data_IF_700752107885
#
_entry.id   IF_700752107885
#
_cell.length_a   1.000
_cell.length_b   1.000
_cell.length_c   1.000
_cell.angle_alpha   90.00
_cell.angle_beta   90.00
_cell.angle_gamma   90.00
#
_symmetry.space_group_name_H-M   'P 1'
#
loop_
_entity.id
_entity.type
_entity.pdbx_description
1 polymer ?
#
# COMPACT_ATOMS: atom_id res chain seq x y z
N UNK A 1 -10.62 21.25 22.35
CA UNK A 1 -10.81 21.84 21.74
C UNK A 1 -9.15 21.55 20.95
N UNK A 2 -8.83 20.15 20.13
CA UNK A 2 -8.01 19.62 19.21
C UNK A 2 -7.31 20.74 18.30
N UNK A 3 -6.30 21.46 18.64
CA UNK A 3 -5.62 22.74 18.03
C UNK A 3 -4.51 21.86 17.35
N UNK A 4 -4.58 21.97 15.92
CA UNK A 4 -3.84 21.74 15.17
C UNK A 4 -2.37 22.30 15.57
N UNK A 5 -1.10 21.42 15.79
CA UNK A 5 0.47 20.99 15.97
C UNK A 5 1.22 20.90 14.81
N UNK A 6 1.70 22.33 14.72
CA UNK A 6 3.05 21.96 13.18
C UNK A 6 4.25 21.31 13.92
N UNK A 7 4.97 20.73 12.85
CA UNK A 7 5.93 19.81 13.19
C UNK A 7 7.13 20.66 12.73
N UNK A 8 8.11 21.28 14.17
CA UNK A 8 8.95 21.86 13.59
C UNK A 8 9.89 21.01 13.08
N UNK A 9 10.42 21.03 11.17
CA UNK A 9 11.30 20.41 10.61
C UNK A 9 12.81 20.22 11.12
N UNK A 10 13.46 19.46 11.47
CA UNK A 10 15.05 19.57 11.25
C UNK A 10 15.45 19.79 9.96
N UNK A 11 15.90 20.97 9.64
CA UNK A 11 16.61 21.89 8.55
C UNK A 11 17.52 20.89 7.21
N UNK A 12 17.86 19.88 7.61
CA UNK A 12 18.73 18.62 6.89
C UNK A 12 17.26 18.12 5.50
N UNK A 13 16.38 18.08 6.42
CA UNK A 13 15.00 17.50 5.58
C UNK A 13 14.46 18.41 4.57
N UNK A 14 14.98 19.74 4.13
CA UNK A 14 14.27 20.61 3.56
C UNK A 14 15.09 20.42 1.92
N UNK A 15 16.42 20.37 2.40
CA UNK A 15 17.33 20.67 1.29
C UNK A 15 16.55 20.16 0.33
N UNK A 16 16.55 20.79 -0.99
CA UNK A 16 16.16 20.23 -2.26
C UNK A 16 17.35 19.74 -3.34
N UNK A 17 16.92 18.50 -3.75
CA UNK A 17 18.94 18.30 -4.69
C UNK A 17 17.60 17.95 -5.93
N UNK A 18 18.33 19.14 -7.08
CA UNK A 18 17.65 18.93 -8.24
C UNK A 18 18.08 17.81 -9.11
N UNK A 19 17.40 16.83 -9.28
CA UNK A 19 17.42 15.59 -9.98
C UNK A 19 16.38 16.33 -11.57
N UNK A 20 17.73 16.47 -12.90
CA UNK A 20 17.14 16.70 -14.33
C UNK A 20 16.01 17.71 -14.16
N UNK A 21 16.53 18.85 -13.32
CA UNK A 21 15.25 20.03 -13.81
C UNK A 21 13.99 20.13 -13.23
N UNK A 22 14.30 19.22 -12.31
CA UNK A 22 12.82 18.82 -11.02
C UNK A 22 13.26 19.25 -9.80
N UNK A 23 13.06 20.18 -8.94
CA UNK A 23 12.91 20.64 -7.84
C UNK A 23 12.44 20.01 -6.91
N UNK A 24 12.73 18.53 -6.41
CA UNK A 24 12.60 17.28 -5.76
C UNK A 24 12.72 17.37 -3.87
N UNK A 25 11.65 17.61 -3.30
CA UNK A 25 12.01 17.59 -1.46
C UNK A 25 13.51 16.36 -1.56
N UNK A 26 14.51 16.69 -0.94
CA UNK A 26 14.85 14.96 -0.29
C UNK A 26 14.04 13.88 0.14
N UNK A 27 12.83 14.24 0.88
CA UNK A 27 11.95 13.53 1.51
C UNK A 27 11.31 12.53 1.09
N UNK A 28 11.37 13.13 -0.30
CA UNK A 28 10.23 12.61 -1.10
C UNK A 28 11.52 11.10 -1.77
N UNK A 29 12.40 11.46 -1.88
CA UNK A 29 13.54 10.27 -2.25
C UNK A 29 13.86 9.30 -1.97
N UNK A 30 13.70 9.79 -0.33
CA UNK A 30 14.00 9.09 1.06
C UNK A 30 12.97 7.90 0.94
N UNK A 31 11.69 8.69 0.78
CA UNK A 31 10.72 8.10 0.93
C UNK A 31 10.26 7.14 0.01
N UNK A 32 10.63 7.08 -1.31
CA UNK A 32 10.47 6.30 -2.46
C UNK A 32 11.44 5.03 -2.46
N UNK A 33 12.87 5.57 -1.63
CA UNK A 33 13.82 4.31 -1.58
C UNK A 33 13.52 3.68 -0.62
N UNK A 34 13.33 4.30 0.64
CA UNK A 34 12.93 3.41 2.43
C UNK A 34 11.34 2.40 1.79
N UNK A 35 9.99 3.31 1.06
CA UNK A 35 9.69 1.87 0.13
C UNK A 35 9.87 0.75 -0.82
N UNK A 36 10.79 1.03 -1.69
CA UNK A 36 11.32 0.10 -2.39
C UNK A 36 12.37 -0.60 -2.09
N UNK A 37 13.23 -0.46 -0.81
CA UNK A 37 13.54 -1.62 0.32
C UNK A 37 12.90 -2.56 0.93
N UNK A 38 11.83 -1.66 1.71
CA UNK A 38 11.00 -2.32 2.37
C UNK A 38 10.22 -3.44 1.73
N UNK A 39 9.81 -3.38 0.15
CA UNK A 39 8.51 -3.94 -0.63
C UNK A 39 9.91 -5.16 -1.00
N UNK A 40 10.89 -4.67 -1.40
CA UNK A 40 12.01 -5.47 -2.11
C UNK A 40 12.63 -7.10 -0.67
N UNK A 41 12.29 -6.18 0.52
CA UNK A 41 12.74 -7.16 1.65
C UNK A 41 10.88 -8.05 2.02
N UNK A 42 10.30 -7.32 1.60
CA UNK A 42 9.20 -7.92 1.64
C UNK A 42 9.05 -9.39 1.01
N UNK A 43 9.38 -8.92 -0.08
CA UNK A 43 9.01 -9.69 -1.76
C UNK A 43 10.07 -11.06 -1.23
N UNK A 44 11.19 -10.59 -0.96
CA UNK A 44 12.53 -11.50 -0.96
C UNK A 44 12.39 -12.31 0.64
N UNK A 45 11.43 -12.05 1.49
CA UNK A 45 10.73 -12.66 2.74
C UNK A 45 10.14 -14.01 2.10
N UNK A 46 8.90 -13.15 1.48
CA UNK A 46 7.74 -14.19 0.97
C UNK A 46 8.21 -15.12 -0.11
N UNK A 47 9.57 -15.02 -0.76
CA UNK A 47 10.17 -15.89 -2.09
C UNK A 47 11.11 -17.04 -0.92
N UNK A 48 11.57 -16.74 -0.04
CA UNK A 48 12.76 -17.71 0.33
C UNK A 48 12.81 -17.74 1.98
N UNK A 49 11.97 -17.20 2.61
CA UNK A 49 12.06 -18.07 4.12
C UNK A 49 10.91 -18.93 4.21
N UNK A 50 11.17 -19.89 4.75
CA UNK A 50 10.42 -20.99 5.45
C UNK A 50 8.80 -20.42 5.76
N UNK A 51 9.03 -19.34 6.71
CA UNK A 51 7.52 -18.58 6.75
C UNK A 51 6.56 -18.45 5.66
N UNK A 52 7.54 -17.77 4.88
CA UNK A 52 7.17 -17.30 3.79
C UNK A 52 5.85 -18.77 3.11
N UNK A 53 6.80 -19.24 3.29
CA UNK A 53 6.53 -20.74 2.24
C UNK A 53 5.14 -20.87 3.27
N UNK A 54 5.13 -21.21 3.86
CA UNK A 54 3.88 -21.86 4.96
C UNK A 54 3.06 -20.73 5.24
N UNK A 55 2.96 -19.23 5.03
CA UNK A 55 2.08 -18.54 4.61
C UNK A 55 1.51 -18.42 3.54
N UNK A 56 2.04 -18.82 2.70
CA UNK A 56 1.79 -18.93 0.96
C UNK A 56 0.92 -20.58 1.37
N UNK A 57 1.53 -21.24 1.77
CA UNK A 57 0.32 -22.79 1.67
C UNK A 57 -0.87 -22.87 2.60
N UNK A 58 -0.59 -22.04 3.64
CA UNK A 58 -1.87 -21.86 4.33
C UNK A 58 -3.14 -20.94 4.34
N UNK A 59 -2.92 -20.00 2.80
CA UNK A 59 -3.23 -19.29 1.98
C UNK A 59 -4.34 -19.96 1.50
N UNK A 60 -3.35 -20.89 1.15
CA UNK A 60 -4.34 -22.22 -0.07
C UNK A 60 -5.41 -22.73 0.15
N UNK A 61 -5.00 -23.74 1.32
CA UNK A 61 -5.86 -24.39 2.57
C UNK A 61 -5.25 -24.74 3.87
N UNK A 62 -6.23 -23.65 4.75
CA UNK A 62 -5.48 -23.73 6.32
C UNK A 62 -5.54 -25.02 7.04
N UNK A 63 -6.66 -25.77 6.29
CA UNK A 63 -6.71 -27.23 7.29
C UNK A 63 -5.72 -27.85 6.70
N UNK A 64 -5.40 -27.76 6.05
CA UNK A 64 -4.26 -29.13 5.55
C UNK A 64 -3.11 -28.68 5.84
N UNK A 65 -2.60 -27.21 5.65
CA UNK A 65 -0.76 -26.94 5.95
C UNK A 65 -1.02 -27.75 7.44
N UNK A 66 -2.44 -27.05 8.29
CA UNK A 66 -1.92 -27.56 9.58
C UNK A 66 -1.96 -29.33 9.76
N UNK A 67 -2.82 -29.86 9.02
CA UNK A 67 -2.20 -31.18 8.95
C UNK A 67 -0.82 -31.79 8.23
N UNK A 68 -0.26 -30.86 7.60
CA UNK A 68 0.98 -31.33 7.13
C UNK A 68 2.06 -30.77 8.40
N UNK A 69 1.53 -30.57 9.77
CA UNK A 69 2.72 -30.51 10.75
C UNK A 69 3.04 -28.51 10.99
N UNK A 70 2.27 -27.85 9.75
CA UNK A 70 2.62 -26.47 9.92
C UNK A 70 2.34 -25.49 11.26
N UNK A 71 2.94 -24.80 11.93
CA UNK A 71 2.26 -24.33 13.13
C UNK A 71 1.41 -22.99 12.98
N UNK A 72 0.39 -23.43 13.40
CA UNK A 72 -0.91 -22.37 12.64
C UNK A 72 -0.40 -20.83 13.57
N UNK A 73 -0.26 -21.61 14.97
CA UNK A 73 0.45 -19.56 15.84
C UNK A 73 1.21 -19.04 15.22
N UNK A 74 1.97 -20.29 15.07
CA UNK A 74 3.63 -19.28 14.15
C UNK A 74 3.04 -18.53 13.01
N UNK A 75 2.06 -19.07 12.09
CA UNK A 75 1.98 -17.94 10.92
C UNK A 75 0.81 -17.41 10.90
N UNK A 76 0.10 -16.94 11.83
CA UNK A 76 -0.53 -16.22 12.23
C UNK A 76 -0.11 -15.23 13.08
N UNK A 77 0.98 -15.33 13.95
CA UNK A 77 1.69 -14.34 14.78
C UNK A 77 2.61 -13.60 13.82
N UNK A 78 3.31 -14.29 13.18
CA UNK A 78 3.97 -13.46 12.35
C UNK A 78 3.31 -12.41 11.00
N UNK A 79 2.61 -13.15 10.21
CA UNK A 79 1.63 -12.29 9.85
C UNK A 79 1.36 -10.93 10.26
N UNK A 80 0.59 -11.16 11.80
CA UNK A 80 0.53 -10.27 12.02
C UNK A 80 1.10 -8.85 12.30
N UNK A 81 2.47 -9.66 12.87
CA UNK A 81 3.68 -9.37 13.07
C UNK A 81 4.37 -8.54 12.16
N UNK A 82 4.48 -8.72 10.99
CA UNK A 82 4.63 -8.16 9.12
C UNK A 82 3.73 -7.32 8.93
N UNK A 83 2.33 -7.01 9.06
CA UNK A 83 1.61 -6.28 8.92
C UNK A 83 1.40 -5.11 9.80
N UNK A 84 2.09 -5.22 10.98
CA UNK A 84 1.85 -4.29 11.63
C UNK A 84 3.46 -3.49 11.74
N UNK A 85 4.60 -4.24 11.52
CA UNK A 85 5.58 -3.44 11.20
C UNK A 85 5.62 -2.79 9.83
N UNK A 86 4.77 -3.36 8.78
CA UNK A 86 5.19 -2.60 7.17
C UNK A 86 3.75 -1.53 7.39
N UNK A 87 2.70 -1.43 8.11
CA UNK A 87 1.86 -0.34 8.27
C UNK A 87 2.27 0.89 9.08
N UNK A 88 3.62 0.65 10.23
CA UNK A 88 4.24 1.37 10.80
C UNK A 88 4.82 2.43 9.99
N UNK A 89 5.96 1.67 8.83
CA UNK A 89 6.53 2.43 8.41
C UNK A 89 6.33 2.91 7.08
N UNK A 90 4.91 2.48 6.73
CA UNK A 90 4.09 3.03 5.77
C UNK A 90 3.58 4.47 6.66
N UNK A 91 2.98 4.49 7.75
CA UNK A 91 2.21 5.41 8.69
C UNK A 91 3.55 6.41 8.89
N UNK A 92 4.96 6.12 9.03
CA UNK A 92 5.83 7.33 9.42
C UNK A 92 6.31 8.09 8.06
N UNK A 93 6.24 7.13 7.17
CA UNK A 93 6.58 7.52 5.94
C UNK A 93 5.33 8.66 5.43
N UNK A 94 4.32 8.37 5.69
CA UNK A 94 3.01 9.39 5.37
C UNK A 94 3.20 10.38 6.25
N UNK A 95 3.20 10.52 7.80
CA UNK A 95 3.18 11.22 8.09
C UNK A 95 4.52 12.37 8.58
N UNK A 96 5.61 11.81 7.65
CA UNK A 96 6.63 12.68 7.57
C UNK A 96 6.11 13.66 5.98
N UNK A 97 5.44 13.28 5.31
CA UNK A 97 4.64 14.13 4.22
C UNK A 97 3.86 14.94 4.78
N UNK A 98 3.33 15.17 5.77
CA UNK A 98 1.93 15.97 6.22
C UNK A 98 2.66 16.91 7.12
N UNK A 99 2.28 18.16 7.10
CA UNK A 99 2.73 19.29 8.31
C UNK A 99 1.74 19.62 9.40
N UNK A 100 0.59 18.95 9.38
CA UNK A 100 -0.87 19.33 9.47
C UNK A 100 -1.43 18.14 10.58
N UNK A 101 -1.28 17.64 11.38
CA UNK A 101 -1.91 16.54 12.41
C UNK A 101 -3.33 16.84 12.63
N UNK A 102 -4.30 16.39 12.56
CA UNK A 102 -6.04 16.13 12.83
C UNK A 102 -6.57 15.29 12.95
N UNK A 103 -7.72 15.07 13.92
CA UNK A 103 -8.13 13.53 14.41
C UNK A 103 -9.08 13.47 12.88
N UNK A 104 -8.24 12.49 12.47
CA UNK A 104 -9.08 11.98 11.29
C UNK A 104 -7.94 11.46 10.31
N UNK A 105 -6.57 11.88 9.94
CA UNK A 105 -5.91 12.19 9.15
C UNK A 105 -5.56 10.42 8.52
N UNK A 106 -6.12 9.18 9.25
CA UNK A 106 -5.51 8.33 9.00
C UNK A 106 -6.47 6.91 7.72
N UNK A 107 -7.91 7.76 8.33
CA UNK A 107 -8.97 7.53 6.97
C UNK A 107 -8.58 7.32 5.71
N UNK A 108 -8.18 8.59 5.18
CA UNK A 108 -8.43 8.62 4.01
C UNK A 108 -6.71 7.53 3.49
N UNK A 109 -5.80 7.78 3.86
CA UNK A 109 -4.85 6.83 3.35
C UNK A 109 -5.10 5.10 3.46
N UNK A 110 -5.97 4.81 4.39
CA UNK A 110 -6.58 3.49 4.81
C UNK A 110 -7.77 3.34 3.35
N UNK A 111 -8.23 3.76 3.12
CA UNK A 111 -8.96 3.73 2.22
C UNK A 111 -8.45 3.67 0.84
N UNK A 112 -7.84 4.85 0.71
CA UNK A 112 -6.96 4.28 -0.72
C UNK A 112 -5.83 3.27 -0.88
N UNK A 113 -5.30 2.83 0.09
CA UNK A 113 -4.65 1.46 0.60
C UNK A 113 -5.61 -0.11 0.21
N UNK A 114 -6.59 0.80 0.60
CA UNK A 114 -7.72 -0.84 0.37
C UNK A 114 -8.10 -0.93 -0.80
N UNK A 115 -8.78 -0.08 -1.52
CA UNK A 115 -8.62 0.31 -2.31
C UNK A 115 -7.72 0.13 -3.42
N UNK A 116 -6.54 0.03 -3.62
CA UNK A 116 -5.67 -0.37 -4.06
C UNK A 116 -5.04 -1.40 -4.15
N UNK A 117 -5.28 -2.05 -3.14
CA UNK A 117 -5.37 -3.52 -2.67
C UNK A 117 -6.32 -4.69 -3.71
N UNK A 118 -7.87 -3.84 -3.22
CA UNK A 118 -8.85 -4.70 -4.08
C UNK A 118 -8.63 -4.59 -5.83
N UNK A 119 -8.15 -3.04 -6.26
CA UNK A 119 -7.98 -3.19 -7.17
C UNK A 119 -7.03 -4.04 -7.74
N UNK A 120 -5.43 -4.17 -7.47
CA UNK A 120 -4.78 -5.25 -7.41
C UNK A 120 -5.07 -6.38 -7.37
N UNK A 121 -5.80 -7.23 -6.04
CA UNK A 121 -6.46 -8.13 -6.00
C UNK A 121 -5.81 -8.40 -4.70
N UNK A 122 -6.77 -9.24 -3.36
CA UNK A 122 -6.46 -9.40 -2.44
C UNK A 122 -5.69 -10.31 -2.35
N UNK A 123 -5.57 -11.34 -3.51
CA UNK A 123 -5.11 -12.90 -3.23
C UNK A 123 -3.63 -12.97 -4.23
N UNK A 124 -3.45 -11.61 -4.86
CA UNK A 124 -1.90 -11.49 -5.05
C UNK A 124 -1.25 -10.23 -4.25
N UNK A 125 0.13 -11.08 -4.16
CA UNK A 125 1.14 -10.11 -2.87
C UNK A 125 1.80 -8.80 -4.30
N UNK A 126 2.01 -9.33 -5.64
CA UNK A 126 2.03 -8.89 -6.94
C UNK A 126 0.98 -7.67 -7.43
N UNK A 127 0.06 -8.11 -7.34
CA UNK A 127 -1.31 -7.46 -7.55
C UNK A 127 -1.29 -6.24 -7.07
N UNK A 128 -1.69 -6.63 -5.40
CA UNK A 128 -1.79 -5.52 -4.62
C UNK A 128 -0.73 -4.12 -4.72
N UNK A 129 0.40 -4.40 -5.06
CA UNK A 129 1.74 -3.63 -5.19
C UNK A 129 1.12 -2.82 -6.81
N UNK A 130 1.06 -3.23 -7.45
CA UNK A 130 0.67 -3.28 -9.20
C UNK A 130 -0.64 -2.24 -8.73
N UNK A 131 -1.75 -2.50 -7.93
CA UNK A 131 -2.67 -1.48 -8.06
C UNK A 131 -2.60 -0.31 -7.04
N UNK A 132 -1.61 -0.41 -6.32
CA UNK A 132 -1.18 0.69 -5.74
C UNK A 132 -0.48 1.75 -7.14
N UNK A 133 0.31 1.31 -7.61
CA UNK A 133 1.00 1.90 -8.57
C UNK A 133 0.36 2.77 -9.70
N UNK A 134 -1.26 1.93 -10.34
CA UNK A 134 -2.07 2.27 -10.89
C UNK A 134 -3.02 3.46 -10.65
N UNK A 135 -3.32 3.32 -9.11
CA UNK A 135 -4.37 3.63 -8.45
C UNK A 135 -3.34 5.26 -8.52
N UNK A 136 -2.03 5.25 -8.43
CA UNK A 136 -1.20 6.77 -7.60
C UNK A 136 -1.25 7.27 -9.06
N UNK A 137 -0.51 6.58 -9.80
CA UNK A 137 -0.40 7.24 -11.47
C UNK A 137 -2.19 7.78 -12.12
N UNK A 138 -2.98 7.30 -11.58
CA UNK A 138 -4.40 7.79 -11.78
C UNK A 138 -4.87 8.79 -10.98
N UNK A 139 -4.53 8.84 -10.01
CA UNK A 139 -4.89 10.38 -9.49
C UNK A 139 -4.02 10.98 -9.70
N UNK A 140 -2.60 11.13 -9.75
CA UNK A 140 -1.41 12.06 -10.22
C UNK A 140 -2.08 12.75 -11.39
N UNK A 141 -2.24 11.70 -12.87
CA UNK A 141 -3.00 11.91 -13.96
C UNK A 141 -4.40 13.04 -13.53
N UNK A 142 -5.17 13.02 -12.61
CA UNK A 142 -6.19 13.68 -12.45
C UNK A 142 -6.11 15.25 -11.97
N UNK A 143 -5.20 15.13 -10.81
CA UNK A 143 -4.50 15.83 -10.73
C UNK A 143 -3.89 17.05 -11.81
N UNK A 144 -3.25 16.63 -12.46
CA UNK A 144 -2.65 17.38 -13.50
C UNK A 144 -3.62 17.90 -14.83
N UNK A 145 -4.83 16.87 -14.86
CA UNK A 145 -5.39 17.34 -16.17
C UNK A 145 -6.79 18.25 -15.65
N UNK A 146 -7.45 18.09 -14.17
CA UNK A 146 -8.41 18.75 -13.80
C UNK A 146 -8.24 20.56 -13.64
N UNK A 147 -9.17 21.56 -13.71
CA UNK A 147 -8.91 22.60 -13.95
C UNK A 147 -9.51 22.81 -12.01
N UNK A 148 -9.06 24.03 -11.63
CA UNK A 148 -8.71 24.41 -9.95
C UNK A 148 -10.45 23.86 -9.37
N UNK A 149 -11.28 24.28 -9.92
CA UNK A 149 -12.68 24.45 -9.89
C UNK A 149 -13.61 22.87 -8.97
N UNK A 150 -12.97 21.52 -9.81
CA UNK A 150 -13.07 20.53 -10.08
C UNK A 150 -12.15 19.36 -9.18
N UNK A 151 -11.27 20.55 -8.31
CA UNK A 151 -10.33 19.33 -7.77
C UNK A 151 -10.87 19.33 -6.45
N UNK A 152 -12.29 19.68 -6.24
CA UNK A 152 -12.92 19.87 -4.97
C UNK A 152 -13.44 18.23 -4.91
N UNK A 153 -13.90 17.29 -6.16
CA UNK A 153 -14.73 16.56 -6.27
C UNK A 153 -13.49 15.36 -6.52
N UNK A 154 -11.71 15.39 -6.43
CA UNK A 154 -11.16 14.67 -7.03
C UNK A 154 -11.23 13.59 -6.15
N UNK A 155 -11.76 13.30 -5.18
CA UNK A 155 -11.58 11.97 -4.43
C UNK A 155 -12.96 11.39 -5.00
N UNK A 156 -14.02 12.06 -5.70
CA UNK A 156 -15.46 11.33 -6.15
C UNK A 156 -14.98 10.61 -7.30
N UNK A 157 -13.90 11.48 -8.32
CA UNK A 157 -13.46 10.55 -9.55
C UNK A 157 -12.31 10.09 -9.45
N UNK A 158 -11.16 9.27 -8.32
CA UNK A 158 -11.19 8.70 -7.84
C UNK A 158 -11.60 7.30 -7.69
N UNK A 159 -12.73 7.82 -6.70
CA UNK A 159 -13.60 6.00 -6.14
C UNK A 159 -14.44 5.87 -7.47
N UNK A 160 -14.99 6.68 -8.01
CA UNK A 160 -15.96 6.35 -9.35
C UNK A 160 -14.91 5.62 -9.89
N UNK A 161 -13.75 6.18 -10.90
CA UNK A 161 -12.67 5.48 -11.24
C UNK A 161 -12.40 3.82 -10.77
N UNK A 162 -12.24 3.72 -9.26
CA UNK A 162 -12.40 2.60 -8.66
C UNK A 162 -13.81 1.69 -8.92
N UNK A 163 -14.64 2.38 -8.62
CA UNK A 163 -15.96 1.23 -8.74
C UNK A 163 -15.89 0.79 -10.16
N UNK A 164 -15.69 1.30 -11.28
CA UNK A 164 -15.45 1.14 -12.72
C UNK A 164 -14.62 0.13 -12.92
N UNK A 165 -13.05 0.28 -12.38
CA UNK A 165 -12.18 -1.30 -12.43
C UNK A 165 -13.01 -2.06 -12.08
N UNK A 166 -13.81 -1.90 -10.62
CA UNK A 166 -14.12 -3.57 -9.98
C UNK A 166 -15.68 -4.34 -10.61
N UNK A 167 -15.91 -3.31 -11.12
CA UNK A 167 -17.17 -3.40 -12.34
C UNK A 167 -16.82 -4.26 -13.76
N UNK A 168 -15.66 -4.10 -14.24
CA UNK A 168 -14.91 -4.59 -15.33
C UNK A 168 -14.20 -5.71 -15.29
N UNK A 169 -13.59 -5.95 -14.08
CA UNK A 169 -12.19 -6.52 -13.45
C UNK A 169 -12.68 -7.20 -11.61
N UNK A 170 -13.96 -7.80 -11.57
CA UNK A 170 -14.09 -7.81 -9.95
C UNK A 170 -12.76 -8.94 -9.15
N UNK A 171 -12.31 -9.26 -9.99
CA UNK A 171 -11.22 -10.32 -9.37
C UNK A 171 -9.77 -9.56 -9.30
N UNK A 172 -9.70 -8.85 -9.35
CA UNK A 172 -8.62 -7.44 -9.33
C UNK A 172 -7.48 -7.57 -10.87
N UNK A 173 -6.75 -6.52 -10.94
CA UNK A 173 -5.75 -7.03 -11.94
C UNK A 173 -4.95 -8.14 -12.47
N UNK A 174 -4.92 -8.59 -11.14
CA UNK A 174 -3.84 -9.83 -11.41
C UNK A 174 -4.66 -11.05 -10.76
N UNK A 175 -5.24 -11.95 -11.03
CA UNK A 175 -5.92 -13.23 -10.84
C UNK A 175 -4.81 -14.09 -9.61
N UNK A 176 -5.02 -14.24 -8.35
CA UNK A 176 -4.64 -15.11 -7.77
C UNK A 176 -4.58 -16.43 -7.97
N UNK A 177 -3.78 -17.49 -7.32
CA UNK A 177 -3.69 -19.07 -7.50
C UNK A 177 -4.89 -19.39 -7.81
N UNK A 178 -5.95 -20.15 -8.26
CA UNK A 178 -6.98 -20.57 -8.45
C UNK A 178 -7.17 -21.64 -7.55
N UNK A 179 -8.00 -21.80 -6.54
CA UNK A 179 -8.18 -22.40 -5.02
C UNK A 179 -9.04 -23.46 -6.19
N UNK A 180 -8.29 -24.67 -5.79
CA UNK A 180 -8.55 -25.89 -7.02
C UNK A 180 -10.18 -25.89 -7.26
N UNK A 181 -10.21 -26.31 -8.93
CA UNK A 181 -11.61 -26.79 -9.17
C UNK A 181 -11.15 -28.39 -8.35
N UNK A 182 -12.38 -28.82 -7.24
CA UNK A 182 -12.22 -30.04 -7.28
C UNK A 182 -13.54 -30.92 -8.02
N UNK A 183 -13.14 -31.25 -9.33
CA UNK A 183 -13.73 -32.33 -9.41
C UNK A 183 -12.57 -33.21 -9.37
#
# INVERSE_FOLDING_TARGET
SAKPKNVPMPSFLSDSVQFLGVITPVRNLISILVAFVCLFIFFQFMKRSLLGLAMRASATNFNMARMLGIPANLVITTAFALSGLLAGIAGTLWMSKISMVFPGIGLEPLLIAFIATVIGGMRSIQGAVLGGFILAFVDMSFNYLLPQDILKFRDAFTFSFVILILVIRPQGLIRGPATGART
#
